data_IF_615032207031
#
_entry.id   IF_615032207031
#
_cell.length_a   1.000
_cell.length_b   1.000
_cell.length_c   1.000
_cell.angle_alpha   90.00
_cell.angle_beta   90.00
_cell.angle_gamma   90.00
#
_symmetry.space_group_name_H-M   'P 1'
#
loop_
_entity.id
_entity.type
_entity.pdbx_description
1 polymer ?
#
# COMPACT_ATOMS: atom_id res chain seq x y z
N UNK A 1 1.76 8.32 19.86
CA UNK A 1 0.01 8.26 18.71
C UNK A 1 0.41 6.76 18.72
N UNK A 2 -0.20 5.18 18.98
CA UNK A 2 -0.03 3.96 18.54
C UNK A 2 -0.16 4.34 16.77
N UNK A 3 0.54 3.40 16.29
CA UNK A 3 -0.26 3.44 14.67
C UNK A 3 -0.67 1.84 14.61
N UNK A 4 -1.58 2.47 14.16
CA UNK A 4 -2.72 1.11 14.42
C UNK A 4 -1.88 -0.23 13.29
N UNK A 5 -1.26 0.46 11.74
CA UNK A 5 -0.97 -0.04 11.24
C UNK A 5 0.63 -0.37 11.20
N UNK A 6 1.21 0.35 11.57
CA UNK A 6 2.80 1.00 11.68
C UNK A 6 3.20 1.24 10.78
N UNK A 7 4.18 0.82 9.73
CA UNK A 7 4.60 1.36 8.69
C UNK A 7 3.87 2.03 7.78
N UNK A 8 2.40 1.24 7.17
CA UNK A 8 1.40 1.60 6.60
C UNK A 8 0.41 3.02 6.82
N UNK A 9 0.61 3.48 7.84
CA UNK A 9 0.10 4.61 8.53
C UNK A 9 0.91 5.82 7.48
N UNK A 10 2.16 6.21 7.68
CA UNK A 10 3.54 7.22 7.13
C UNK A 10 2.85 7.05 5.79
N UNK A 11 2.55 5.98 4.70
CA UNK A 11 2.43 5.38 3.30
C UNK A 11 0.91 5.77 2.88
N UNK A 12 -0.04 5.42 4.14
CA UNK A 12 -1.54 6.05 3.83
C UNK A 12 -1.40 7.43 3.61
N UNK A 13 -1.10 8.56 5.00
CA UNK A 13 -0.81 9.52 4.65
C UNK A 13 0.03 10.50 3.83
N UNK A 14 0.94 9.64 2.78
CA UNK A 14 1.43 10.33 2.00
C UNK A 14 0.65 10.59 0.79
N UNK A 15 -0.25 8.91 0.51
CA UNK A 15 -1.59 8.93 -0.76
C UNK A 15 -1.78 10.11 -0.42
N UNK A 16 -2.80 10.13 0.47
CA UNK A 16 -3.87 11.14 0.88
C UNK A 16 -3.53 12.55 0.39
N UNK A 17 -2.54 12.93 0.57
CA UNK A 17 -1.31 14.16 0.89
C UNK A 17 -1.44 14.72 -0.70
N UNK A 18 -0.72 13.05 -1.53
CA UNK A 18 -0.07 13.12 -2.88
C UNK A 18 -0.94 12.74 -4.27
N UNK A 19 -1.83 12.15 -3.53
CA UNK A 19 -2.96 11.24 -4.39
C UNK A 19 -4.23 11.63 -3.90
N UNK A 20 -5.32 12.32 -3.55
CA UNK A 20 -5.66 12.47 -2.39
C UNK A 20 -7.32 11.78 -3.42
N UNK A 21 -6.86 11.21 -4.94
CA UNK A 21 -8.36 11.08 -5.74
C UNK A 21 -7.90 9.04 -5.77
N UNK A 22 -6.57 9.09 -5.03
CA UNK A 22 -7.01 7.48 -5.21
C UNK A 22 -7.26 6.80 -3.68
N UNK A 23 -8.51 5.93 -3.83
CA UNK A 23 -9.17 4.91 -2.53
C UNK A 23 -7.86 4.45 -1.90
N UNK A 24 -7.36 5.21 -0.88
CA UNK A 24 -6.59 4.19 -0.12
C UNK A 24 -7.12 4.12 0.87
N UNK A 25 -7.08 2.51 1.51
CA UNK A 25 -7.51 2.25 2.84
C UNK A 25 -6.40 1.33 3.35
N UNK A 26 -6.49 1.62 4.66
CA UNK A 26 -5.41 0.58 5.45
C UNK A 26 -6.15 -0.52 6.43
N UNK A 27 -5.91 -2.12 5.42
CA UNK A 27 -6.98 -2.54 6.25
C UNK A 27 -5.72 -4.10 7.24
N UNK A 28 -6.62 -4.21 8.52
CA UNK A 28 -5.79 -4.96 9.17
C UNK A 28 -7.02 -6.30 8.79
N UNK A 29 -6.02 -7.48 7.67
CA UNK A 29 -6.59 -8.64 7.87
C UNK A 29 -7.08 -9.64 9.27
N UNK A 30 -7.95 -9.75 9.35
CA UNK A 30 -8.06 -10.86 10.26
C UNK A 30 -8.08 -12.36 9.87
N UNK A 31 -8.07 -13.02 10.61
CA UNK A 31 -7.85 -14.49 9.90
C UNK A 31 -9.24 -15.19 8.82
N UNK A 32 -10.61 -14.47 9.47
CA UNK A 32 -11.40 -14.35 8.89
C UNK A 32 -11.77 -13.74 7.90
N UNK A 33 -10.70 -12.81 7.27
CA UNK A 33 -11.18 -11.86 5.61
C UNK A 33 -9.95 -12.50 4.84
N UNK A 34 -8.56 -13.22 5.33
CA UNK A 34 -7.93 -13.82 4.60
C UNK A 34 -8.91 -14.66 2.80
N UNK A 35 -8.58 -14.70 2.07
CA UNK A 35 -8.83 -15.78 1.17
C UNK A 35 -8.10 -16.44 1.68
N UNK A 36 -8.39 -17.87 1.84
CA UNK A 36 -7.47 -18.98 1.92
C UNK A 36 -6.43 -19.14 0.93
N UNK A 37 -4.89 -18.48 1.39
CA UNK A 37 -3.77 -18.93 0.05
C UNK A 37 -3.09 -20.09 0.22
N UNK A 38 -3.91 -21.16 -0.40
CA UNK A 38 -3.52 -22.49 -0.74
C UNK A 38 -1.89 -22.04 -0.74
N UNK A 39 -1.22 -22.48 0.66
CA UNK A 39 0.48 -22.27 0.35
C UNK A 39 0.72 -21.58 2.00
N UNK A 40 0.05 -20.37 2.36
CA UNK A 40 0.58 -19.71 3.78
C UNK A 40 0.26 -20.55 4.59
N UNK A 41 1.63 -20.76 5.61
CA UNK A 41 1.42 -21.28 6.97
C UNK A 41 -0.09 -20.66 7.54
N UNK A 42 -0.58 -21.68 8.30
CA UNK A 42 -1.56 -21.43 9.12
C UNK A 42 -1.79 -20.30 10.40
N UNK A 43 -0.50 -20.30 10.75
CA UNK A 43 0.33 -19.10 11.71
C UNK A 43 1.29 -18.14 11.21
N UNK A 44 0.94 -18.34 9.80
CA UNK A 44 1.40 -16.44 9.22
C UNK A 44 0.81 -15.83 9.40
N UNK A 45 1.51 -14.47 10.69
CA UNK A 45 0.59 -13.59 11.28
C UNK A 45 -0.20 -12.91 10.18
N UNK A 46 -1.09 -11.94 10.11
CA UNK A 46 -1.76 -11.64 8.79
C UNK A 46 -1.28 -10.18 9.17
N UNK A 47 -0.49 -10.05 8.13
CA UNK A 47 0.12 -8.87 7.61
C UNK A 47 -0.64 -8.09 7.42
N UNK A 48 -0.88 -6.72 8.27
CA UNK A 48 -1.53 -5.23 7.49
C UNK A 48 -0.88 -5.08 6.31
N UNK A 49 -2.06 -4.72 5.14
CA UNK A 49 -2.23 -4.21 4.03
C UNK A 49 -2.96 -2.70 3.63
N UNK A 50 -2.34 -2.32 2.77
CA UNK A 50 -2.71 -1.15 2.19
C UNK A 50 -3.60 -1.47 1.00
N UNK A 51 -4.74 -0.82 0.94
CA UNK A 51 -5.24 -1.33 -0.56
C UNK A 51 -5.57 -0.32 -1.10
N UNK A 52 -5.51 0.08 -2.53
CA UNK A 52 -5.26 1.05 -3.49
C UNK A 52 -5.83 0.88 -4.41
N UNK A 53 -7.06 1.98 -4.98
CA UNK A 53 -7.86 2.17 -6.49
C UNK A 53 -7.63 3.46 -6.91
N UNK A 54 -8.02 3.14 -8.16
CA UNK A 54 -8.57 4.56 -9.20
C UNK A 54 -9.14 4.26 -10.05
N UNK A 55 -10.39 4.69 -9.80
CA UNK A 55 -11.49 4.52 -10.86
C UNK A 55 -12.00 3.28 -11.25
N UNK A 56 -11.86 2.61 -12.98
CA UNK A 56 -11.97 1.19 -12.97
C UNK A 56 -11.46 0.49 -12.97
N UNK A 57 -10.01 0.58 -12.09
CA UNK A 57 -8.54 -0.35 -12.31
C UNK A 57 -9.07 -1.28 -10.95
N UNK A 58 -8.65 -2.45 -10.79
CA UNK A 58 -8.70 -3.08 -9.82
C UNK A 58 -7.77 -2.67 -8.42
N UNK A 59 -8.60 -3.09 -7.45
CA UNK A 59 -7.82 -2.14 -6.66
C UNK A 59 -6.56 -3.06 -5.82
N UNK A 60 -5.36 -2.71 -5.96
CA UNK A 60 -4.15 -3.70 -5.47
C UNK A 60 -3.43 -3.92 -4.38
N UNK A 61 -2.96 -4.04 -3.50
CA UNK A 61 -2.52 -4.12 -2.20
C UNK A 61 -1.19 -3.97 -2.18
N UNK A 62 -0.77 -3.22 -1.06
CA UNK A 62 0.69 -2.86 -0.98
C UNK A 62 0.60 -3.56 0.77
N UNK A 63 1.87 -4.04 0.44
CA UNK A 63 2.30 -4.27 2.21
C UNK A 63 3.58 -3.59 2.23
N UNK A 64 4.02 -3.34 3.98
CA UNK A 64 5.34 -3.26 3.92
C UNK A 64 6.05 -4.62 4.35
N UNK A 65 7.32 -4.78 3.81
CA UNK A 65 8.23 -6.23 3.71
C UNK A 65 9.25 -5.96 4.73
N UNK A 66 9.42 -6.34 6.02
CA UNK A 66 10.42 -6.01 6.63
C UNK A 66 12.03 -6.58 6.62
N UNK A 67 11.80 -7.56 5.50
CA UNK A 67 12.85 -8.13 5.37
C UNK A 67 13.77 -7.01 4.56
N UNK A 68 13.03 -7.14 3.33
CA UNK A 68 13.40 -5.64 2.36
C UNK A 68 13.65 -4.57 3.01
N UNK A 69 13.00 -4.27 4.19
CA UNK A 69 12.57 -2.87 4.77
C UNK A 69 11.62 -1.96 3.53
N UNK A 70 10.87 -2.23 3.28
CA UNK A 70 10.42 -1.68 1.89
C UNK A 70 8.93 -2.25 1.23
N UNK A 71 8.28 -1.42 1.33
CA UNK A 71 6.99 -1.22 0.61
C UNK A 71 7.07 -2.17 -1.01
N UNK A 72 5.89 -3.19 -1.21
CA UNK A 72 5.92 -4.12 -2.16
C UNK A 72 4.34 -4.26 -2.04
N UNK A 73 4.24 -4.01 -3.74
CA UNK A 73 2.88 -4.54 -4.21
C UNK A 73 2.14 -6.08 -3.67
N UNK A 74 1.68 -6.10 -2.93
CA UNK A 74 1.12 -7.78 -2.78
C UNK A 74 -0.11 -8.44 -3.90
N UNK A 75 -0.37 -7.73 -4.45
CA UNK A 75 -1.11 -8.09 -5.42
C UNK A 75 -1.55 -7.32 -6.76
N UNK A 76 -1.70 -7.99 -8.04
CA UNK A 76 -2.15 -6.99 -9.55
C UNK A 76 -1.00 -7.89 -10.46
N UNK A 77 -0.65 -6.66 -11.47
CA UNK A 77 0.36 -7.14 -12.70
C UNK A 77 1.76 -6.87 -11.98
N UNK A 78 1.85 -6.23 -10.87
CA UNK A 78 3.02 -5.74 -10.37
C UNK A 78 3.02 -6.61 -8.83
N UNK A 79 2.63 -7.68 -9.05
CA UNK A 79 2.54 -8.31 -7.32
C UNK A 79 4.45 -8.87 -7.31
N UNK A 80 4.93 -8.50 -5.73
CA UNK A 80 6.30 -8.65 -5.34
C UNK A 80 7.30 -7.48 -6.02
N UNK A 81 6.35 -6.20 -6.66
CA UNK A 81 7.49 -5.26 -7.27
C UNK A 81 7.75 -4.71 -6.01
N UNK A 82 8.93 -3.64 -5.90
CA UNK A 82 9.60 -2.72 -4.93
C UNK A 82 8.80 -1.50 -5.44
N UNK A 83 8.22 -1.23 -4.42
CA UNK A 83 7.76 0.80 -4.53
C UNK A 83 9.06 1.37 -4.00
N UNK A 84 9.15 1.56 -3.02
CA UNK A 84 10.41 1.84 -2.08
C UNK A 84 10.50 1.74 -0.57
N UNK A 85 11.28 2.34 -0.01
CA UNK A 85 11.28 1.92 1.51
C UNK A 85 10.76 3.46 2.33
N UNK A 86 10.68 4.78 1.26
CA UNK A 86 10.28 5.96 1.61
C UNK A 86 8.61 6.03 1.10
N UNK A 87 8.26 5.92 2.08
CA UNK A 87 6.37 6.07 1.70
C UNK A 87 5.89 7.42 1.06
N UNK A 88 7.08 8.86 0.78
CA UNK A 88 6.16 9.69 -0.31
C UNK A 88 6.95 8.85 -1.95
N UNK A 89 7.70 8.73 -1.95
CA UNK A 89 8.31 7.68 -3.06
C UNK A 89 7.36 6.92 -3.41
N UNK A 90 7.05 5.76 -2.57
CA UNK A 90 6.17 4.90 -2.73
C UNK A 90 4.68 5.28 -2.99
N UNK A 91 4.29 6.36 -2.08
CA UNK A 91 2.89 7.20 -2.68
C UNK A 91 2.79 7.67 -4.11
N UNK A 92 4.08 8.53 -4.90
CA UNK A 92 3.82 8.87 -6.07
C UNK A 92 4.36 7.57 -6.51
N UNK A 93 4.80 6.30 -6.36
CA UNK A 93 4.71 5.58 -7.47
C UNK A 93 3.28 4.70 -7.63
N UNK A 94 2.75 4.65 -6.50
CA UNK A 94 1.08 4.25 -6.34
C UNK A 94 0.72 4.64 -7.25
N UNK A 95 0.32 6.24 -6.93
CA UNK A 95 -0.43 7.41 -7.83
C UNK A 95 0.17 6.42 -9.61
N UNK A 96 1.07 6.92 -9.87
CA UNK A 96 1.69 6.55 -11.70
C UNK A 96 1.80 5.07 -11.77
N UNK A 97 1.84 4.07 -10.96
CA UNK A 97 1.33 2.72 -11.54
C UNK A 97 -0.65 2.60 -11.62
N UNK A 98 -1.55 3.42 -10.70
CA UNK A 98 -2.62 3.39 -10.89
C UNK A 98 -3.39 4.84 -12.21
N UNK A 99 -2.13 5.42 -12.72
CA UNK A 99 -2.83 6.08 -13.26
C UNK A 99 -3.57 7.31 -12.78
N UNK A 100 -3.30 7.84 -11.74
CA UNK A 100 -3.99 8.81 -10.86
C UNK A 100 -3.29 10.41 -11.01
N UNK A 101 -3.85 11.00 -10.81
CA UNK A 101 -3.08 12.69 -10.80
C UNK A 101 -2.62 12.66 -9.34
N UNK A 102 -1.17 12.99 -9.29
CA UNK A 102 -0.43 13.33 -8.67
C UNK A 102 -0.42 14.52 -8.44
N UNK A 103 -1.14 15.10 -7.48
CA UNK A 103 -0.98 16.34 -7.20
C UNK A 103 0.62 16.80 -6.78
N UNK A 104 1.18 17.57 -7.53
CA UNK A 104 2.45 18.49 -7.24
C UNK A 104 2.80 18.74 -5.50
N UNK A 105 3.26 17.97 -4.91
CA UNK A 105 3.31 18.61 -3.29
C UNK A 105 4.30 20.10 -4.06
N UNK A 106 3.95 21.18 -3.24
CA UNK A 106 4.81 22.08 -3.50
C UNK A 106 5.88 22.03 -3.55
N UNK A 107 6.60 22.17 -4.82
CA UNK A 107 7.86 22.62 -4.90
C UNK A 107 8.83 23.06 -3.71
N UNK A 108 9.21 22.60 -3.33
CA UNK A 108 10.37 23.23 -2.08
C UNK A 108 10.89 24.26 -3.10
N UNK A 109 10.89 25.29 -2.80
CA UNK A 109 11.50 26.77 -3.63
C UNK A 109 12.65 26.50 -2.80
#
# INVERSE_FOLDING_TARGET
MTQPYGRLDPLYDAVRARAPKVDAACVHPTPQTQPEMKGEPEDAVPTPYMRVGFGPIAPRRVIWDDDLGAYLWATGPDAGARLGSDPEQAADRIARTLGAPVDPAPAAE
#
